data_IF_417596956495
#
_entry.id   IF_417596956495
#
_cell.length_a   1.000
_cell.length_b   1.000
_cell.length_c   1.000
_cell.angle_alpha   90.00
_cell.angle_beta   90.00
_cell.angle_gamma   90.00
#
_symmetry.space_group_name_H-M   'P 1'
#
loop_
_entity.id
_entity.type
_entity.pdbx_description
1 polymer ?
#
# COMPACT_ATOMS: atom_id res chain seq x y z
N UNK A 1 -9.64 4.34 16.72
CA UNK A 1 -9.50 3.69 17.97
C UNK A 1 -10.32 5.45 18.55
N UNK A 2 -11.85 5.14 17.96
CA UNK A 2 -12.78 5.84 18.58
C UNK A 2 -12.68 5.43 20.07
N UNK A 3 -12.29 6.38 21.15
CA UNK A 3 -12.09 6.41 22.56
C UNK A 3 -13.24 5.28 23.43
N UNK A 4 -14.23 4.84 22.81
CA UNK A 4 -14.87 4.37 23.63
C UNK A 4 -14.77 2.67 23.39
N UNK A 5 -14.15 2.48 22.23
CA UNK A 5 -13.56 0.87 21.98
C UNK A 5 -12.45 0.44 21.66
N UNK A 6 -11.74 -0.30 22.44
CA UNK A 6 -10.70 -1.49 22.22
C UNK A 6 -11.11 -2.71 21.48
N UNK A 7 -12.54 -1.84 20.16
CA UNK A 7 -12.79 -3.03 19.39
C UNK A 7 -12.39 -2.70 18.13
N UNK A 8 -11.64 -1.53 18.08
CA UNK A 8 -11.09 -0.42 16.61
C UNK A 8 -10.66 -1.91 15.97
N UNK A 9 -10.86 -2.01 14.66
CA UNK A 9 -10.29 -2.85 13.56
C UNK A 9 -9.18 -2.50 12.80
N UNK A 10 -8.41 -2.89 12.94
CA UNK A 10 -6.84 -2.56 12.31
C UNK A 10 -6.98 -3.29 10.96
N UNK A 11 -6.97 -3.06 9.84
CA UNK A 11 -6.69 -4.08 8.64
C UNK A 11 -5.33 -3.74 7.97
N UNK A 12 -4.92 -4.39 8.10
CA UNK A 12 -3.25 -4.78 7.23
C UNK A 12 -3.20 -5.34 5.87
N UNK A 13 -2.55 -4.39 4.68
CA UNK A 13 -2.71 -5.50 3.35
C UNK A 13 -1.02 -5.28 2.99
N UNK A 14 -0.81 -6.63 2.91
CA UNK A 14 0.59 -6.82 2.54
C UNK A 14 1.10 -7.82 1.20
N UNK A 15 1.72 -7.15 0.97
CA UNK A 15 3.06 -7.83 -0.45
C UNK A 15 3.63 -8.98 -0.35
N UNK A 16 3.61 -10.17 -0.66
CA UNK A 16 4.58 -11.24 -0.50
C UNK A 16 5.69 -11.34 -0.11
N UNK A 17 6.62 -10.33 -1.09
CA UNK A 17 7.94 -10.28 -1.03
C UNK A 17 8.26 -9.58 0.27
N UNK A 18 7.82 -9.05 0.99
CA UNK A 18 7.70 -8.20 1.98
C UNK A 18 7.91 -8.76 3.38
N UNK A 19 7.00 -9.98 3.15
CA UNK A 19 6.36 -10.99 4.32
C UNK A 19 6.96 -11.05 5.56
N UNK A 20 8.29 -11.46 5.57
CA UNK A 20 9.23 -12.07 6.92
C UNK A 20 9.65 -10.90 7.68
N UNK A 21 9.98 -9.56 7.34
CA UNK A 21 10.33 -8.58 7.82
C UNK A 21 8.94 -7.40 8.82
N UNK A 22 7.79 -7.43 8.07
CA UNK A 22 7.23 -6.98 8.97
C UNK A 22 5.53 -7.54 9.27
N UNK A 23 5.60 -9.04 9.06
CA UNK A 23 4.48 -9.73 10.00
C UNK A 23 4.40 -9.70 11.51
N UNK A 24 5.50 -9.15 12.08
CA UNK A 24 5.36 -9.08 13.28
C UNK A 24 5.37 -7.74 14.63
N UNK A 25 5.34 -7.21 13.73
CA UNK A 25 5.34 -6.09 13.90
C UNK A 25 3.84 -5.39 14.02
N UNK A 26 2.89 -4.71 12.97
CA UNK A 26 1.64 -4.58 13.28
C UNK A 26 0.78 -5.60 13.65
N UNK A 27 1.20 -7.13 14.18
CA UNK A 27 0.63 -8.06 14.74
C UNK A 27 1.17 -7.76 16.36
N UNK A 28 1.90 -7.24 16.83
CA UNK A 28 2.74 -6.82 18.24
C UNK A 28 1.84 -5.59 18.43
N UNK A 29 1.70 -4.62 17.47
CA UNK A 29 1.13 -3.10 17.72
C UNK A 29 -0.39 -3.59 17.91
N UNK A 30 -1.12 -4.23 16.62
CA UNK A 30 -2.61 -4.72 17.64
C UNK A 30 -3.09 -5.10 18.43
N UNK A 31 -2.10 -5.97 18.73
CA UNK A 31 -2.17 -6.64 20.07
C UNK A 31 -2.54 -6.01 21.00
N UNK A 32 -0.99 -4.82 21.38
CA UNK A 32 -0.80 -3.97 22.48
C UNK A 32 -2.20 -3.14 22.21
N UNK A 33 -2.72 -2.57 20.74
CA UNK A 33 -3.73 -1.66 21.12
C UNK A 33 -5.06 -2.58 21.28
N UNK A 34 -5.15 -3.86 21.69
CA UNK A 34 -6.22 -4.06 21.90
C UNK A 34 -7.04 -4.40 20.34
N UNK A 35 -6.66 -4.55 19.65
CA UNK A 35 -7.09 -4.37 17.89
C UNK A 35 -7.48 -5.72 17.59
N UNK A 36 -9.02 -5.83 17.05
CA UNK A 36 -8.71 -6.52 16.16
C UNK A 36 -8.56 -6.48 14.86
N UNK A 37 -7.31 -6.96 14.48
CA UNK A 37 -6.58 -7.07 13.32
C UNK A 37 -6.47 -7.63 12.19
N UNK A 38 -6.56 -7.67 11.12
CA UNK A 38 -6.54 -8.09 9.92
C UNK A 38 -5.46 -8.69 9.23
N UNK A 39 -5.13 -9.58 8.78
CA UNK A 39 -3.66 -9.65 8.11
C UNK A 39 -4.27 -10.42 6.88
N UNK A 40 -4.55 -9.24 5.60
CA UNK A 40 -4.77 -9.99 4.47
C UNK A 40 -3.97 -10.69 3.71
N UNK A 41 -3.75 -12.17 3.62
CA UNK A 41 -2.69 -12.67 2.61
C UNK A 41 -3.91 -13.57 1.60
N UNK A 42 -5.11 -12.69 0.68
CA UNK A 42 -5.71 -13.36 -0.13
C UNK A 42 -4.93 -14.05 -1.25
N UNK A 43 -6.42 -15.47 -1.72
CA UNK A 43 -6.42 -15.89 -2.96
C UNK A 43 -6.93 -15.15 -3.82
N UNK A 44 -7.26 -14.51 -5.12
CA UNK A 44 -7.57 -13.58 -5.99
C UNK A 44 -8.95 -13.82 -5.73
N UNK A 45 -9.36 -12.69 -6.46
CA UNK A 45 -8.93 -11.42 -6.53
C UNK A 45 -9.50 -10.72 -5.15
N UNK A 46 -8.05 -9.77 -4.91
CA UNK A 46 -8.28 -9.21 -3.75
C UNK A 46 -8.91 -7.96 -3.56
N UNK A 47 -8.78 -7.14 -5.07
CA UNK A 47 -8.71 -5.80 -5.38
C UNK A 47 -10.78 -5.48 -4.63
N UNK A 48 -11.61 -6.44 -4.90
CA UNK A 48 -13.14 -6.51 -4.77
C UNK A 48 -13.25 -6.34 -3.13
N UNK A 49 -12.13 -7.45 -2.71
CA UNK A 49 -12.53 -7.16 -1.35
C UNK A 49 -12.15 -6.11 -0.24
N UNK A 50 -10.73 -5.65 -1.12
CA UNK A 50 -10.34 -4.47 -0.47
C UNK A 50 -11.31 -3.46 -0.05
N UNK A 51 -11.84 -2.96 -1.88
CA UNK A 51 -12.83 -2.08 -1.96
C UNK A 51 -13.94 -2.07 -0.56
N UNK A 52 -14.55 -3.80 -0.61
CA UNK A 52 -15.46 -3.66 0.39
C UNK A 52 -15.12 -3.52 2.19
N UNK A 53 -14.07 -3.22 2.53
CA UNK A 53 -13.58 -3.58 3.76
C UNK A 53 -12.92 -1.89 4.01
N UNK A 54 -12.87 -1.13 2.73
CA UNK A 54 -12.73 0.12 2.71
C UNK A 54 -13.75 0.90 2.66
N UNK A 55 -14.96 0.50 2.82
CA UNK A 55 -16.44 0.92 2.98
C UNK A 55 -16.84 0.60 4.30
N UNK A 56 -16.52 -0.10 5.23
CA UNK A 56 -16.75 -0.41 6.54
C UNK A 56 -17.04 0.87 6.93
N UNK A 57 -17.94 0.94 8.11
CA UNK A 57 -18.01 2.34 8.79
C UNK A 57 -17.21 2.20 10.41
N UNK A 58 -16.63 0.63 10.36
CA UNK A 58 -16.70 0.47 11.73
C UNK A 58 -14.95 0.27 12.04
N UNK A 59 -14.26 0.54 10.47
CA UNK A 59 -13.09 0.62 10.46
C UNK A 59 -12.57 1.70 10.97
N UNK A 60 -11.07 1.95 12.04
CA UNK A 60 -10.69 3.13 12.45
C UNK A 60 -9.51 3.87 11.87
N UNK A 61 -8.21 2.40 11.21
CA UNK A 61 -7.01 2.59 10.81
C UNK A 61 -7.28 1.48 9.90
N UNK A 62 -6.99 2.22 8.32
CA UNK A 62 -6.67 1.29 6.86
C UNK A 62 -5.33 1.66 7.05
N UNK A 63 -3.97 0.25 6.94
CA UNK A 63 -2.83 0.40 6.40
C UNK A 63 -2.48 -0.62 5.25
N UNK A 64 -2.17 0.08 3.92
CA UNK A 64 -1.56 -0.39 3.03
C UNK A 64 0.16 -0.50 2.98
N UNK A 65 0.59 -1.75 3.14
CA UNK A 65 1.91 -2.04 2.85
C UNK A 65 2.21 -2.67 1.17
N UNK A 66 2.76 -2.13 0.37
CA UNK A 66 2.16 -2.47 -1.04
C UNK A 66 3.40 -1.51 -1.94
N UNK A 67 4.00 -1.72 -2.98
CA UNK A 67 4.32 -1.26 -3.95
C UNK A 67 3.44 0.35 -4.82
N UNK A 68 3.94 1.19 -4.51
CA UNK A 68 2.91 2.53 -5.07
C UNK A 68 3.41 3.48 -6.27
N UNK A 69 2.11 3.77 -6.86
CA UNK A 69 2.69 4.87 -8.08
C UNK A 69 1.74 5.67 -7.77
N UNK A 70 2.18 6.87 -8.62
CA UNK A 70 1.38 8.24 -8.20
C UNK A 70 0.03 8.18 -8.27
N UNK A 71 -0.80 7.30 -9.51
CA UNK A 71 -2.08 6.97 -9.50
C UNK A 71 -2.29 5.85 -9.12
N UNK A 72 -1.59 4.66 -8.80
CA UNK A 72 -2.00 3.58 -8.79
C UNK A 72 -1.27 2.95 -7.31
N UNK A 73 -2.23 1.69 -6.81
CA UNK A 73 -1.29 0.75 -6.02
C UNK A 73 -1.24 -0.60 -6.69
N UNK A 74 -0.31 -1.26 -6.32
CA UNK A 74 -0.22 -3.07 -6.73
C UNK A 74 -0.30 -3.77 -5.32
N UNK A 75 -1.47 -4.34 -5.58
CA UNK A 75 -2.42 -5.21 -4.33
C UNK A 75 -2.20 -6.62 -4.99
N UNK A 76 -0.72 -6.99 -5.11
CA UNK A 76 -0.17 -8.38 -5.99
C UNK A 76 -0.46 -9.33 -4.16
N UNK A 77 -1.15 -10.48 -4.74
CA UNK A 77 -1.46 -11.11 -3.55
C UNK A 77 -0.88 -12.92 -3.96
N UNK A 78 0.10 -12.66 -5.03
CA UNK A 78 0.67 -13.93 -5.55
C UNK A 78 1.79 -14.50 -4.95
N UNK A 79 1.58 -15.38 -3.96
CA UNK A 79 2.41 -16.19 -3.07
C UNK A 79 4.03 -16.28 -3.78
N UNK A 80 5.00 -15.81 -3.37
CA UNK A 80 6.13 -15.98 -3.93
C UNK A 80 6.35 -17.73 -4.90
N UNK A 81 5.87 -17.52 -6.27
CA UNK A 81 5.49 -18.33 -7.16
C UNK A 81 6.84 -19.52 -6.91
N UNK A 82 6.28 -20.80 -6.76
CA UNK A 82 7.32 -22.29 -6.71
C UNK A 82 7.02 -22.41 -8.05
N UNK A 83 5.91 -22.53 -9.01
CA UNK A 83 5.36 -22.70 -10.23
C UNK A 83 6.09 -21.96 -11.11
N UNK A 84 6.79 -22.79 -12.21
CA UNK A 84 7.48 -22.03 -12.95
C UNK A 84 7.03 -20.92 -13.99
N UNK A 85 5.78 -21.85 -14.41
CA UNK A 85 5.12 -20.95 -15.61
C UNK A 85 4.47 -19.77 -14.96
N UNK A 86 3.74 -19.58 -13.63
CA UNK A 86 3.60 -18.43 -13.36
C UNK A 86 4.83 -17.27 -13.25
N UNK A 87 5.51 -17.93 -12.62
CA UNK A 87 6.73 -16.84 -12.28
C UNK A 87 7.42 -16.25 -13.94
N UNK A 88 7.18 -17.47 -15.14
CA UNK A 88 7.92 -17.53 -16.52
C UNK A 88 6.64 -15.69 -16.99
N UNK A 89 5.60 -15.98 -16.50
CA UNK A 89 4.85 -15.00 -17.16
C UNK A 89 4.93 -13.50 -16.48
N UNK A 90 5.31 -13.51 -15.23
CA UNK A 90 5.45 -12.39 -14.01
C UNK A 90 7.01 -11.97 -15.09
N UNK A 91 7.79 -12.39 -15.23
CA UNK A 91 9.00 -12.43 -15.82
C UNK A 91 8.65 -11.57 -16.98
N UNK A 92 8.07 -12.45 -17.65
CA UNK A 92 7.87 -11.61 -19.05
C UNK A 92 7.09 -10.58 -19.26
N UNK A 93 5.99 -10.43 -18.60
CA UNK A 93 5.43 -9.15 -18.14
C UNK A 93 6.27 -7.71 -17.74
N UNK A 94 6.94 -8.36 -16.95
CA UNK A 94 7.76 -7.43 -16.48
C UNK A 94 9.34 -6.58 -17.40
N UNK A 95 9.30 -7.79 -18.02
CA UNK A 95 10.77 -7.07 -19.17
C UNK A 95 9.95 -6.47 -20.10
N UNK A 96 8.82 -7.13 -20.54
CA UNK A 96 8.14 -6.37 -21.71
C UNK A 96 7.33 -5.09 -21.29
N UNK A 97 7.12 -5.26 -20.29
CA UNK A 97 6.58 -3.49 -19.24
C UNK A 97 7.56 -2.51 -19.69
N UNK A 98 9.01 -3.57 -18.87
CA UNK A 98 10.64 -2.30 -19.13
C UNK A 98 10.81 -1.91 -20.39
N UNK A 99 10.48 -2.42 -21.16
CA UNK A 99 10.86 -2.11 -22.95
C UNK A 99 9.75 -1.11 -23.29
N UNK A 100 8.54 -1.36 -23.28
CA UNK A 100 7.28 -0.44 -23.75
C UNK A 100 7.42 0.93 -22.92
N UNK A 101 7.37 0.93 -21.77
CA UNK A 101 7.52 2.27 -20.87
C UNK A 101 8.24 2.80 -21.19
N UNK A 102 9.38 2.85 -22.07
CA UNK A 102 10.15 3.63 -22.75
C UNK A 102 10.78 3.51 -24.07
N UNK A 103 9.32 3.04 -24.54
CA UNK A 103 9.39 3.63 -26.30
C UNK A 103 9.12 4.74 -26.40
N UNK A 104 9.55 5.36 -27.72
CA UNK A 104 9.22 6.77 -27.89
C UNK A 104 10.76 7.57 -27.07
N UNK A 105 11.36 7.11 -26.31
CA UNK A 105 12.93 8.20 -25.19
C UNK A 105 14.01 7.15 -25.93
N UNK A 106 13.53 5.92 -26.52
CA UNK A 106 14.35 5.19 -26.58
C UNK A 106 14.23 4.46 -28.18
N UNK A 107 15.19 3.62 -28.57
CA UNK A 107 14.73 2.62 -30.02
C UNK A 107 14.49 1.36 -29.16
N UNK A 108 13.70 0.93 -29.68
CA UNK A 108 12.70 -0.75 -28.61
C UNK A 108 13.78 -1.45 -28.97
N UNK A 109 14.04 -1.62 -30.59
CA UNK A 109 15.23 -2.87 -30.36
C UNK A 109 16.63 -2.88 -29.42
N UNK A 110 17.03 -1.95 -29.60
CA UNK A 110 18.34 -1.36 -28.14
C UNK A 110 17.54 -1.66 -27.19
N UNK A 111 16.19 -1.29 -26.08
CA UNK A 111 16.02 -1.29 -25.14
C UNK A 111 15.50 -3.22 -24.70
N UNK A 112 15.04 -3.79 -26.31
CA UNK A 112 14.70 -5.18 -25.82
C UNK A 112 16.56 -5.89 -25.65
N UNK A 113 17.31 -5.55 -26.44
CA UNK A 113 18.69 -5.86 -26.59
C UNK A 113 19.18 -5.66 -25.05
N UNK A 114 19.59 -5.01 -24.88
CA UNK A 114 19.69 -4.46 -22.74
C UNK A 114 18.98 -5.39 -22.11
N UNK A 115 17.53 -5.58 -22.16
CA UNK A 115 16.94 -6.50 -21.60
C UNK A 115 16.89 -7.95 -21.48
N UNK A 116 17.87 -8.61 -22.49
CA UNK A 116 18.22 -9.83 -23.13
C UNK A 116 19.89 -9.79 -22.27
N UNK A 117 20.28 -8.89 -22.48
CA UNK A 117 22.20 -9.08 -21.55
C UNK A 117 21.97 -8.79 -20.41
N UNK A 118 20.92 -7.83 -19.71
CA UNK A 118 21.34 -7.66 -18.62
C UNK A 118 20.29 -9.03 -17.63
N UNK A 119 19.62 -9.65 -18.65
CA UNK A 119 18.64 -10.36 -17.59
C UNK A 119 19.26 -11.81 -17.82
N UNK A 120 19.74 -12.22 -18.83
CA UNK A 120 20.29 -12.95 -19.69
C UNK A 120 19.34 -14.21 -20.41
N UNK A 121 18.17 -13.37 -20.89
CA UNK A 121 17.26 -13.98 -21.78
C UNK A 121 17.37 -14.07 -22.91
N UNK A 122 17.35 -15.36 -23.90
CA UNK A 122 17.49 -15.18 -25.18
C UNK A 122 16.09 -14.48 -25.75
N UNK A 123 16.42 -14.09 -27.58
CA UNK A 123 15.48 -13.50 -28.09
C UNK A 123 14.36 -14.09 -28.25
N UNK A 124 13.93 -15.50 -28.42
CA UNK A 124 12.54 -16.11 -28.27
C UNK A 124 12.07 -15.73 -27.08
N UNK A 125 12.52 -15.55 -26.05
CA UNK A 125 11.76 -15.04 -24.68
C UNK A 125 10.53 -13.55 -25.18
N UNK A 126 11.62 -12.74 -26.53
CA UNK A 126 10.78 -11.66 -26.84
C UNK A 126 9.92 -11.69 -28.06
N UNK A 127 9.18 -13.07 -28.53
CA UNK A 127 8.63 -13.12 -29.40
C UNK A 127 6.97 -12.94 -29.27
N UNK A 128 6.20 -12.37 -28.25
CA UNK A 128 5.36 -11.96 -27.89
C UNK A 128 5.33 -10.31 -27.96
N UNK A 129 6.55 -9.65 -27.99
CA UNK A 129 6.67 -8.36 -27.49
C UNK A 129 5.51 -7.40 -28.26
N UNK A 130 5.05 -7.31 -29.39
CA UNK A 130 4.27 -6.93 -30.22
C UNK A 130 3.21 -7.49 -30.65
N UNK A 131 2.78 -8.45 -29.97
CA UNK A 131 1.44 -9.38 -29.82
C UNK A 131 0.43 -8.99 -28.92
N UNK A 132 -0.95 -8.16 -29.79
CA UNK A 132 -1.93 -7.73 -29.29
C UNK A 132 -2.57 -8.85 -27.82
N UNK A 133 -2.85 -9.93 -28.64
CA UNK A 133 -2.96 -10.80 -27.34
C UNK A 133 -2.24 -11.00 -26.36
N UNK A 134 -1.30 -10.86 -26.61
CA UNK A 134 -0.28 -10.75 -25.06
C UNK A 134 -0.80 -9.74 -24.14
N UNK A 135 -0.51 -8.29 -24.86
CA UNK A 135 -0.80 -7.36 -24.10
C UNK A 135 -2.27 -7.35 -23.42
N UNK A 136 -3.44 -7.73 -24.25
CA UNK A 136 -5.03 -7.86 -23.49
C UNK A 136 -5.16 -8.66 -22.28
N UNK A 137 -4.19 -10.18 -22.34
CA UNK A 137 -4.46 -11.08 -21.41
C UNK A 137 -3.55 -10.41 -20.15
N UNK A 138 -2.41 -10.00 -20.47
CA UNK A 138 -1.43 -9.32 -19.04
C UNK A 138 -2.64 -7.62 -18.94
N UNK A 139 -3.13 -7.07 -19.48
CA UNK A 139 -4.18 -6.08 -18.58
C UNK A 139 -4.96 -6.58 -18.02
N UNK A 140 -5.74 -7.42 -18.67
CA UNK A 140 -6.82 -8.17 -17.74
C UNK A 140 -6.25 -8.94 -16.73
N UNK A 141 -4.95 -9.72 -16.43
CA UNK A 141 -4.32 -10.76 -15.05
C UNK A 141 -4.11 -9.42 -13.95
N UNK A 142 -3.33 -8.16 -14.71
CA UNK A 142 -2.82 -7.08 -13.48
C UNK A 142 -4.51 -6.15 -13.65
N UNK A 143 -4.97 -6.07 -14.36
CA UNK A 143 -6.42 -5.24 -13.76
C UNK A 143 -7.37 -5.65 -12.27
N UNK A 144 -6.79 -6.89 -11.75
CA UNK A 144 -7.34 -7.26 -10.61
C UNK A 144 -5.82 -7.14 -9.67
N UNK A 145 -4.76 -6.79 -10.17
CA UNK A 145 -3.65 -6.91 -9.04
C UNK A 145 -3.55 -5.44 -9.29
N UNK A 146 -3.99 -4.85 -9.14
CA UNK A 146 -3.40 -2.96 -8.90
C UNK A 146 -4.97 -2.04 -8.48
N UNK A 147 -5.09 -1.70 -8.01
CA UNK A 147 -5.94 -0.38 -7.84
C UNK A 147 -5.48 0.77 -8.53
N UNK A 148 -6.04 1.27 -9.34
CA UNK A 148 -6.05 2.68 -9.84
C UNK A 148 -6.53 3.78 -9.77
N UNK A 149 -6.25 5.26 -9.65
CA UNK A 149 -7.64 6.18 -9.53
C UNK A 149 -8.82 6.17 -10.42
N UNK A 150 -8.76 5.40 -11.60
CA UNK A 150 -9.81 5.79 -12.16
C UNK A 150 -11.06 4.25 -11.38
N UNK A 151 -10.55 3.64 -10.83
CA UNK A 151 -11.08 2.50 -10.30
C UNK A 151 -12.03 3.15 -9.06
N UNK A 152 -11.77 3.83 -8.42
CA UNK A 152 -12.04 4.94 -7.19
C UNK A 152 -13.06 5.33 -7.92
N UNK A 153 -12.73 6.66 -8.74
CA UNK A 153 -13.60 6.98 -9.46
C UNK A 153 -15.14 6.61 -10.16
N UNK A 154 -14.68 5.43 -11.31
CA UNK A 154 -15.94 5.24 -12.16
C UNK A 154 -16.92 4.41 -10.85
N UNK A 155 -16.48 3.66 -9.88
CA UNK A 155 -17.22 3.30 -8.39
C UNK A 155 -18.12 3.85 -7.39
N UNK A 156 -17.64 5.25 -7.42
CA UNK A 156 -17.45 6.02 -6.69
C UNK A 156 -17.64 5.86 -5.32
N UNK A 157 -16.34 5.12 -5.38
CA UNK A 157 -15.70 4.52 -3.53
C UNK A 157 -16.10 5.20 -2.32
N UNK A 158 -16.81 5.37 -1.91
CA UNK A 158 -16.83 5.90 -0.49
C UNK A 158 -15.71 5.12 0.90
N UNK A 159 -14.84 5.40 1.08
CA UNK A 159 -13.92 5.30 1.64
C UNK A 159 -14.07 5.77 3.08
N UNK A 160 -14.50 4.69 4.24
CA UNK A 160 -15.37 5.17 5.60
C UNK A 160 -13.99 4.78 6.79
N UNK A 161 -12.72 4.33 6.44
CA UNK A 161 -11.49 4.33 7.90
C UNK A 161 -11.28 5.68 8.40
N UNK A 162 -11.00 5.95 9.21
CA UNK A 162 -10.84 7.11 10.09
C UNK A 162 -10.00 7.76 9.17
N UNK A 163 -9.00 7.13 9.46
CA UNK A 163 -6.86 7.40 8.72
C UNK A 163 -7.12 5.89 7.83
N UNK A 164 -6.07 6.39 6.66
CA UNK A 164 -5.22 5.38 6.12
C UNK A 164 -4.04 5.85 5.81
N UNK A 165 -3.16 4.71 6.08
CA UNK A 165 -1.74 5.16 5.45
C UNK A 165 -1.20 4.03 4.47
N UNK A 166 -0.77 4.93 3.72
CA UNK A 166 0.16 4.21 2.61
C UNK A 166 1.62 4.21 3.00
N UNK A 167 2.06 3.11 3.44
CA UNK A 167 3.67 2.53 3.49
C UNK A 167 3.79 2.03 1.87
N UNK A 168 3.82 3.28 0.97
CA UNK A 168 3.61 3.17 -0.15
C UNK A 168 4.69 3.66 -0.92
N UNK A 169 5.62 3.86 -2.59
CA UNK A 169 5.81 4.38 -2.72
C UNK A 169 4.47 5.42 -3.58
N UNK A 170 5.23 6.82 -3.41
CA UNK A 170 4.38 7.88 -4.32
C UNK A 170 3.20 8.00 -4.11
N UNK A 171 2.29 7.13 -3.53
CA UNK A 171 1.13 7.71 -3.32
C UNK A 171 0.34 8.73 -2.75
N UNK A 172 1.07 9.72 -2.17
CA UNK A 172 0.79 11.36 -1.82
C UNK A 172 1.46 11.77 -3.07
N UNK A 173 1.53 11.80 -4.08
CA UNK A 173 2.14 12.61 -5.17
C UNK A 173 0.96 13.72 -5.49
N UNK A 174 1.28 14.70 -4.54
CA UNK A 174 -0.22 15.80 -4.58
C UNK A 174 0.91 16.96 -5.73
N UNK A 175 1.48 16.81 -6.04
CA UNK A 175 1.96 17.76 -7.31
C UNK A 175 1.42 16.89 -8.66
N UNK A 176 1.26 15.98 -8.49
CA UNK A 176 0.09 15.42 -10.16
C UNK A 176 -1.27 15.72 -9.70
N UNK A 177 -1.48 16.23 -11.07
CA UNK A 177 -3.23 16.50 -11.20
C UNK A 177 -4.44 15.98 -10.67
N UNK A 178 -3.74 14.14 -10.64
CA UNK A 178 -4.46 12.84 -9.84
C UNK A 178 -3.86 12.12 -9.10
N UNK A 179 -4.12 11.88 -7.36
CA UNK A 179 -3.28 10.93 -6.92
C UNK A 179 -3.83 9.87 -5.93
N UNK A 180 -3.28 8.69 -5.80
CA UNK A 180 -4.37 8.22 -4.95
C UNK A 180 -4.42 7.91 -3.65
N UNK A 181 -4.16 8.57 -2.61
CA UNK A 181 -4.07 9.17 -1.82
C UNK A 181 -5.12 10.18 -1.62
N UNK A 182 -5.23 11.31 -2.50
CA UNK A 182 -6.02 12.11 -2.73
C UNK A 182 -7.90 11.23 -3.12
N UNK A 183 -8.14 10.71 -3.76
CA UNK A 183 -8.71 9.76 -3.93
C UNK A 183 -9.39 9.01 -3.06
N UNK A 184 -9.09 8.47 -2.02
CA UNK A 184 -9.12 8.04 -0.54
C UNK A 184 -9.91 8.96 0.20
N UNK A 185 -9.33 10.04 0.22
CA UNK A 185 -9.47 11.35 1.20
C UNK A 185 -10.88 12.43 0.83
N UNK A 186 -10.49 12.79 -0.41
CA UNK A 186 -11.80 13.67 -1.21
C UNK A 186 -12.57 12.79 -1.98
N UNK A 187 -13.54 11.56 -1.26
CA UNK A 187 -14.91 11.49 -1.93
C UNK A 187 -15.65 11.14 -0.64
N UNK A 188 -16.83 11.27 -1.30
CA UNK A 188 -18.04 10.85 0.02
C UNK A 188 -18.06 9.88 1.30
N UNK A 189 -17.17 9.73 1.70
CA UNK A 189 -16.83 8.94 2.69
C UNK A 189 -16.23 9.12 3.97
N UNK A 190 -16.01 8.55 5.15
CA UNK A 190 -15.76 9.30 6.50
C UNK A 190 -14.03 9.26 6.69
N UNK A 191 -13.86 8.77 5.68
CA UNK A 191 -12.16 9.52 6.18
C UNK A 191 -11.56 10.93 6.55
N UNK A 192 -11.40 11.15 7.39
CA UNK A 192 -10.32 12.47 8.26
C UNK A 192 -9.63 12.60 7.39
N UNK A 193 -8.35 11.41 7.50
CA UNK A 193 -6.50 11.94 7.36
C UNK A 193 -5.71 10.78 6.42
N UNK A 194 -5.40 10.61 5.29
CA UNK A 194 -4.57 9.90 4.93
C UNK A 194 -3.46 10.25 4.71
N UNK A 195 -2.20 9.29 5.05
CA UNK A 195 -0.53 9.61 5.15
C UNK A 195 -0.49 8.94 3.65
N UNK A 196 0.56 9.33 3.08
CA UNK A 196 1.47 8.60 1.69
C UNK A 196 2.65 9.68 1.61
N UNK A 197 3.66 8.99 0.65
CA UNK A 197 5.20 9.17 0.14
C UNK A 197 4.64 9.50 -1.24
N UNK A 198 5.42 11.25 -1.37
CA UNK A 198 5.80 11.81 -2.70
C UNK A 198 7.15 10.90 -3.93
N UNK A 199 7.57 10.55 -2.95
CA UNK A 199 8.99 9.63 -3.10
C UNK A 199 8.93 8.09 -3.37
N UNK A 200 9.63 7.57 -3.74
CA UNK A 200 10.22 6.22 -3.34
C UNK A 200 10.10 5.94 -1.78
N UNK A 201 10.48 5.25 -1.20
CA UNK A 201 10.27 4.81 0.62
C UNK A 201 10.64 3.61 0.64
N UNK A 202 11.80 3.19 1.46
CA UNK A 202 12.00 1.58 2.56
C UNK A 202 10.73 1.77 2.99
N UNK A 203 9.66 0.65 2.26
CA UNK A 203 8.58 -0.04 3.63
C UNK A 203 9.15 -0.70 4.98
N UNK A 204 10.58 -0.43 5.09
CA UNK A 204 10.57 -1.40 5.81
C UNK A 204 11.10 -0.21 7.71
N UNK A 205 10.83 1.31 7.65
CA UNK A 205 11.44 1.94 8.25
C UNK A 205 10.58 2.95 8.50
N UNK A 206 9.57 3.87 7.50
CA UNK A 206 9.06 4.76 8.09
C UNK A 206 7.27 4.90 8.93
N UNK A 207 6.62 4.60 7.90
CA UNK A 207 5.11 4.77 8.39
C UNK A 207 4.62 3.46 9.50
N UNK A 208 5.61 2.87 10.39
CA UNK A 208 5.09 2.26 11.59
C UNK A 208 6.40 2.81 12.67
N UNK A 209 7.49 2.94 12.08
CA UNK A 209 8.33 3.43 13.66
C UNK A 209 7.61 3.91 14.79
N UNK A 210 6.60 4.72 14.37
CA UNK A 210 6.20 5.58 15.60
C UNK A 210 4.60 5.38 16.17
N UNK A 211 4.20 4.55 15.26
CA UNK A 211 2.73 4.09 15.23
C UNK A 211 1.89 3.90 16.76
N UNK A 212 2.66 3.80 17.35
CA UNK A 212 2.42 3.65 19.17
C UNK A 212 1.57 4.70 19.51
N UNK A 213 2.39 6.04 18.68
CA UNK A 213 2.06 7.10 19.07
C UNK A 213 0.28 7.36 19.12
N UNK A 214 -0.02 7.37 18.00
CA UNK A 214 -1.34 7.56 17.28
C UNK A 214 -2.20 6.90 18.80
N UNK A 215 -1.70 6.02 19.30
CA UNK A 215 -2.22 5.17 20.72
C UNK A 215 -2.68 5.71 21.61
N UNK A 216 -1.61 6.80 22.41
CA UNK A 216 -1.62 7.72 22.93
C UNK A 216 -2.40 8.89 23.19
N UNK A 217 -2.72 9.38 22.02
CA UNK A 217 -3.75 10.28 21.45
C UNK A 217 -2.93 11.00 20.84
N UNK A 218 -2.01 10.93 20.27
CA UNK A 218 -1.12 12.17 19.23
C UNK A 218 -1.82 12.25 18.11
N UNK A 219 -1.72 13.65 17.89
CA UNK A 219 -2.47 13.71 16.60
C UNK A 219 -2.02 13.90 15.38
N UNK A 220 -2.45 13.42 13.97
CA UNK A 220 -1.93 12.82 13.40
C UNK A 220 -0.89 13.95 12.66
N UNK A 221 -1.62 15.64 12.11
CA UNK A 221 -0.32 16.37 12.03
C UNK A 221 1.59 16.00 12.81
N UNK A 222 1.23 15.77 14.20
CA UNK A 222 2.06 15.85 15.21
C UNK A 222 2.60 14.15 14.96
N UNK A 223 2.05 13.44 14.65
CA UNK A 223 2.85 11.98 14.33
C UNK A 223 3.44 12.26 13.33
N UNK A 224 3.07 12.97 12.34
CA UNK A 224 3.41 13.40 10.75
C UNK A 224 5.06 13.77 11.07
N UNK A 225 4.72 14.73 12.08
CA UNK A 225 6.29 15.92 12.01
C UNK A 225 7.18 14.98 12.82
N UNK A 226 6.97 14.38 13.74
CA UNK A 226 7.37 13.37 14.53
C UNK A 226 8.24 12.20 13.74
N UNK A 227 7.69 11.53 12.84
CA UNK A 227 8.41 10.62 12.06
C UNK A 227 9.53 11.37 11.07
N UNK A 228 9.63 12.72 10.72
CA UNK A 228 10.18 13.30 10.52
C UNK A 228 10.73 13.01 8.46
N UNK A 229 10.16 12.14 8.18
CA UNK A 229 10.02 11.55 6.42
C UNK A 229 9.79 13.04 5.66
N UNK A 230 10.88 13.47 4.96
CA UNK A 230 10.68 14.44 3.94
C UNK A 230 9.60 14.07 3.10
N UNK A 231 9.19 13.06 2.53
CA UNK A 231 8.75 12.02 1.46
C UNK A 231 7.25 12.34 1.93
N UNK A 232 7.12 11.92 3.50
CA UNK A 232 5.45 11.87 4.00
C UNK A 232 5.15 12.60 4.25
N UNK A 233 3.85 12.96 3.82
CA UNK A 233 2.77 14.08 3.92
C UNK A 233 1.41 13.27 4.30
N UNK A 234 0.85 14.51 4.92
CA UNK A 234 -0.85 14.29 5.64
C UNK A 234 -1.72 15.19 4.62
N UNK A 235 -2.47 14.37 4.62
CA UNK A 235 -3.72 14.67 3.54
C UNK A 235 -4.84 14.76 4.43
N UNK A 236 -5.92 16.27 4.98
CA UNK A 236 -6.92 15.65 5.66
C UNK A 236 -6.79 16.95 7.02
N UNK A 237 -7.14 16.02 7.75
CA UNK A 237 -7.16 16.80 9.34
C UNK A 237 -6.10 16.68 9.64
N UNK A 238 -4.92 17.56 10.24
CA UNK A 238 -4.06 17.40 10.92
C UNK A 238 -4.10 17.30 12.51
N UNK A 239 -5.69 17.41 12.93
CA UNK A 239 -5.89 17.70 14.10
C UNK A 239 -6.83 16.17 15.00
N UNK A 240 -6.84 15.50 14.11
CA UNK A 240 -7.37 14.21 14.32
C UNK A 240 -6.53 13.62 15.23
N UNK A 241 -6.98 13.22 16.09
CA UNK A 241 -6.83 11.92 16.94
C UNK A 241 -7.22 10.81 17.34
N UNK A 242 -6.88 9.55 17.49
CA UNK A 242 -7.46 8.30 18.06
C UNK A 242 -7.78 8.85 19.35
N UNK A 243 -8.89 8.37 20.23
CA UNK A 243 -8.98 8.42 21.95
C UNK A 243 -7.62 7.28 22.97
N UNK A 244 -6.73 8.24 23.75
CA UNK A 244 -5.92 7.66 23.92
C UNK A 244 -6.49 6.46 24.97
N UNK A 245 -5.27 5.28 24.64
CA UNK A 245 -6.07 4.15 25.69
C UNK A 245 -5.30 4.92 26.90
N UNK A 246 -6.70 4.37 27.84
CA UNK A 246 -6.81 4.70 29.28
C UNK A 246 -5.58 4.11 30.58
N UNK A 247 -4.83 4.63 30.58
CA UNK A 247 -3.48 4.64 31.85
C UNK A 247 -3.51 3.10 32.39
N UNK A 248 -4.68 2.50 32.97
CA UNK A 248 -5.10 1.59 33.82
C UNK A 248 -4.97 -0.04 33.37
N UNK A 249 -4.25 0.30 31.97
CA UNK A 249 -4.12 -0.86 31.28
C UNK A 249 -2.66 -1.42 31.05
N UNK A 250 -2.19 -0.61 31.51
CA UNK A 250 -0.27 -0.96 31.07
C UNK A 250 0.38 -0.24 32.50
N UNK A 251 0.11 -0.85 33.57
CA UNK A 251 1.00 -0.46 34.53
C UNK A 251 2.70 -1.27 34.08
N UNK A 252 3.13 -0.40 33.45
CA UNK A 252 4.48 -0.97 33.32
C UNK A 252 5.43 0.42 33.97
N UNK A 253 5.66 -0.45 35.18
CA UNK A 253 6.64 -0.10 36.16
C UNK A 253 8.03 -0.41 35.51
N UNK A 254 8.38 0.48 35.35
CA UNK A 254 9.68 0.83 34.55
C UNK A 254 10.37 1.44 35.44
N UNK A 255 11.11 0.73 36.28
CA UNK A 255 12.18 1.25 37.05
C UNK A 255 13.72 1.61 35.89
N UNK A 256 14.08 2.58 36.39
CA UNK A 256 15.21 3.09 35.31
C UNK A 256 16.29 3.53 36.89
N UNK A 257 16.94 1.82 37.21
CA UNK A 257 18.37 1.90 37.70
C UNK A 257 19.50 2.74 36.84
N UNK A 258 19.73 4.11 38.11
CA UNK A 258 20.93 4.76 37.21
C UNK A 258 22.00 3.83 37.68
#
# INVERSE_FOLDING_TARGET
>A
FNGASYNSDCLIVWMDDEKAYMENFPLAFGRQMGFKHWNFRMKHPMKYKLFSELQRKDLDLFMFHEHGMPTGQLINDELACTDFNNRYKMLKSTLYNAVMSHVGKRDKDTLRIQMQEKRQVNEVFFKDLDNPKFWEADSLHYADERIVTEDLMKRNLSTNPKMIMFDACYNGSFHENDYIAGQYIFNDGQTLVAQGNTRNVLQDRWTIEMIGLLSHGVRAGQYNKLIASLEGHLFGDPTFRFAPIEANTLSTDITIHK
#
